data_IF_657455981064
#
_entry.id   IF_657455981064
#
_cell.length_a   1.000
_cell.length_b   1.000
_cell.length_c   1.000
_cell.angle_alpha   90.00
_cell.angle_beta   90.00
_cell.angle_gamma   90.00
#
_symmetry.space_group_name_H-M   'P 1'
#
loop_
_entity.id
_entity.type
_entity.pdbx_description
1 polymer ?
#
# COMPACT_ATOMS: atom_id res chain seq x y z
N UNK A 1 -4.09 -13.79 -12.39
CA UNK A 1 -4.80 -14.04 -10.95
C UNK A 1 -6.62 -14.42 -11.21
N UNK A 2 -7.02 -15.40 -10.33
CA UNK A 2 -8.36 -15.89 -10.32
C UNK A 2 -9.14 -15.49 -9.58
N UNK A 3 -9.12 -14.54 -8.66
CA UNK A 3 -10.16 -13.50 -8.27
C UNK A 3 -10.28 -12.40 -8.28
N UNK A 4 -11.28 -12.08 -7.95
CA UNK A 4 -11.01 -10.41 -8.51
C UNK A 4 -10.54 -9.76 -7.30
N UNK A 5 -10.47 -8.20 -7.37
CA UNK A 5 -10.04 -7.53 -6.57
C UNK A 5 -10.82 -7.40 -4.98
N UNK A 6 -12.16 -7.47 -5.38
CA UNK A 6 -13.08 -7.31 -4.42
C UNK A 6 -12.92 -8.43 -3.22
N UNK A 7 -12.69 -9.68 -3.31
CA UNK A 7 -12.86 -11.02 -3.42
C UNK A 7 -11.29 -10.85 -2.47
N UNK A 8 -10.17 -10.46 -3.54
CA UNK A 8 -9.33 -10.46 -2.67
C UNK A 8 -8.89 -9.09 -1.29
N UNK A 9 -9.86 -8.29 -1.46
CA UNK A 9 -10.06 -7.24 -0.69
C UNK A 9 -10.86 -8.11 1.15
N UNK A 10 -11.92 -8.68 0.55
CA UNK A 10 -12.49 -9.24 1.59
C UNK A 10 -11.80 -10.41 2.32
N UNK A 11 -11.09 -11.13 1.98
CA UNK A 11 -10.34 -12.18 2.20
C UNK A 11 -8.83 -11.38 2.74
N UNK A 12 -8.63 -10.56 2.94
CA UNK A 12 -7.28 -9.83 3.03
C UNK A 12 -8.07 -8.73 4.21
N UNK A 13 -8.78 -8.17 4.38
CA UNK A 13 -9.80 -7.58 5.67
C UNK A 13 -9.71 -7.95 6.80
N UNK A 14 -10.52 -9.44 6.46
CA UNK A 14 -10.69 -10.59 7.07
C UNK A 14 -9.73 -11.41 8.06
N UNK A 15 -8.56 -11.24 7.55
CA UNK A 15 -7.17 -11.84 8.09
C UNK A 15 -6.08 -11.03 8.14
N UNK A 16 -6.26 -9.50 8.17
CA UNK A 16 -5.55 -8.21 8.88
C UNK A 16 -5.17 -8.46 10.46
N UNK A 17 -6.61 -8.79 11.17
CA UNK A 17 -6.20 -8.98 12.20
C UNK A 17 -4.95 -9.78 12.92
N UNK A 18 -5.07 -11.18 12.27
CA UNK A 18 -3.90 -11.98 12.37
C UNK A 18 -2.49 -11.16 12.41
N UNK A 19 -2.41 -10.72 11.18
CA UNK A 19 -1.18 -9.92 10.47
C UNK A 19 -0.52 -8.68 11.52
N UNK A 20 -2.05 -8.17 12.09
CA UNK A 20 -1.55 -6.54 12.54
C UNK A 20 -1.29 -7.01 13.89
N UNK A 21 -0.93 -8.25 14.61
CA UNK A 21 -0.82 -8.89 15.64
C UNK A 21 0.85 -9.00 15.86
N UNK A 22 1.33 -8.91 14.60
CA UNK A 22 2.66 -9.62 14.14
C UNK A 22 3.06 -8.23 14.39
N UNK A 23 2.81 -7.14 13.52
CA UNK A 23 3.78 -5.97 13.12
C UNK A 23 3.34 -5.06 14.52
N UNK A 24 1.92 -5.18 14.98
CA UNK A 24 1.60 -4.58 16.42
C UNK A 24 3.07 -4.92 17.13
N UNK A 25 3.51 -6.27 17.79
CA UNK A 25 4.10 -6.89 18.85
C UNK A 25 5.97 -6.24 18.47
N UNK A 26 6.07 -5.93 17.56
CA UNK A 26 7.06 -5.29 16.70
C UNK A 26 7.49 -3.90 17.22
N UNK A 27 6.09 -3.13 17.53
CA UNK A 27 6.30 -1.69 17.21
C UNK A 27 5.75 -0.84 16.52
N UNK A 28 5.23 -1.66 15.63
CA UNK A 28 4.51 -1.35 14.02
C UNK A 28 2.89 -1.16 14.28
N UNK A 29 2.63 -0.64 13.16
CA UNK A 29 0.93 -0.69 12.57
C UNK A 29 0.99 -1.11 11.06
N UNK A 30 0.11 -1.46 10.67
CA UNK A 30 -0.53 -2.08 9.47
C UNK A 30 -1.92 -1.66 9.15
N UNK A 31 -2.19 -0.62 7.96
CA UNK A 31 -3.18 -0.47 7.36
C UNK A 31 -3.49 -0.61 6.34
N UNK A 32 -4.90 -1.62 5.59
CA UNK A 32 -5.24 -1.83 4.54
C UNK A 32 -5.76 -0.50 3.66
N UNK A 33 -5.31 -0.42 2.43
CA UNK A 33 -5.45 0.99 1.66
C UNK A 33 -6.40 0.33 0.69
N UNK A 34 -5.79 -0.66 -0.28
CA UNK A 34 -6.75 -1.49 -1.43
C UNK A 34 -5.91 -2.22 -2.23
N UNK A 35 -6.54 -3.16 -2.98
CA UNK A 35 -6.37 -4.33 -4.19
C UNK A 35 -6.31 -3.72 -5.31
N UNK A 36 -5.75 -4.32 -6.03
CA UNK A 36 -5.91 -3.82 -7.68
C UNK A 36 -4.52 -5.28 -8.07
N UNK A 37 -5.40 -5.82 -9.04
CA UNK A 37 -4.81 -6.86 -10.30
C UNK A 37 -4.10 -7.95 -9.50
N UNK A 38 -4.88 -8.12 -7.99
CA UNK A 38 -4.17 -9.06 -7.05
C UNK A 38 -2.84 -8.56 -6.05
N UNK A 39 -2.67 -7.17 -6.41
CA UNK A 39 -1.47 -6.44 -5.29
C UNK A 39 -2.21 -6.03 -4.38
N UNK A 40 -1.93 -6.12 -2.90
CA UNK A 40 -2.28 -5.28 -1.93
C UNK A 40 -1.77 -4.49 -1.37
N UNK A 41 -2.29 -2.99 -1.07
CA UNK A 41 -1.83 -1.62 -0.88
C UNK A 41 -1.84 -1.74 0.60
N UNK A 42 -0.43 -1.41 1.18
CA UNK A 42 -0.65 -1.97 2.53
C UNK A 42 -0.12 -0.22 2.85
N UNK A 43 -0.20 0.37 4.13
CA UNK A 43 0.56 1.37 4.87
C UNK A 43 1.61 0.69 5.83
N UNK A 44 2.67 0.09 6.12
CA UNK A 44 3.20 0.23 7.89
C UNK A 44 3.58 1.70 8.15
N UNK A 45 3.44 1.86 9.61
CA UNK A 45 3.64 2.72 10.71
C UNK A 45 4.37 2.43 11.39
N UNK A 46 4.84 3.34 12.56
CA UNK A 46 5.36 3.06 13.79
C UNK A 46 7.13 2.99 13.71
N UNK A 47 7.49 2.22 14.74
CA UNK A 47 9.33 1.95 13.98
C UNK A 47 9.88 1.57 12.98
N UNK A 48 8.98 0.30 12.36
CA UNK A 48 8.85 -0.06 10.66
C UNK A 48 9.50 1.23 9.61
N UNK A 49 9.00 2.48 10.24
CA UNK A 49 8.71 3.70 9.22
C UNK A 49 9.87 4.17 9.03
N UNK A 50 10.77 3.94 9.73
CA UNK A 50 12.43 4.91 10.06
C UNK A 50 13.60 3.93 9.67
N UNK A 51 13.34 2.53 9.34
CA UNK A 51 14.44 1.78 9.26
C UNK A 51 14.16 0.86 8.08
N UNK A 52 15.08 1.04 6.82
CA UNK A 52 14.60 0.53 5.48
C UNK A 52 14.40 -1.15 5.65
N UNK A 53 15.74 -1.83 6.56
CA UNK A 53 15.60 -2.98 6.75
C UNK A 53 14.74 -3.62 7.31
N UNK A 54 14.19 -2.71 8.50
CA UNK A 54 13.01 -3.24 8.88
C UNK A 54 11.88 -3.71 8.29
N UNK A 55 11.42 -1.99 7.92
CA UNK A 55 10.47 -2.07 6.95
C UNK A 55 10.07 -3.22 5.90
N UNK A 56 11.62 -3.74 5.35
CA UNK A 56 11.52 -4.85 4.21
C UNK A 56 11.08 -5.72 4.48
N UNK A 57 11.41 -6.46 6.28
CA UNK A 57 11.44 -7.87 6.62
C UNK A 57 9.97 -7.86 7.23
N UNK A 58 9.44 -7.20 7.59
CA UNK A 58 8.06 -6.82 8.28
C UNK A 58 7.12 -7.50 6.96
N UNK A 59 7.51 -6.30 5.82
CA UNK A 59 6.95 -6.57 4.67
C UNK A 59 6.57 -7.99 4.36
N UNK A 60 7.96 -8.62 4.00
CA UNK A 60 8.00 -9.74 3.67
C UNK A 60 7.08 -11.19 4.76
N UNK A 61 6.83 -10.76 6.03
CA UNK A 61 7.04 -11.57 6.98
C UNK A 61 4.81 -11.17 6.46
N UNK A 62 4.46 -10.56 6.14
CA UNK A 62 2.92 -9.89 6.03
C UNK A 62 2.66 -10.09 4.94
N UNK A 63 3.43 -10.20 3.42
CA UNK A 63 3.33 -10.83 2.42
C UNK A 63 3.40 -12.58 2.36
N UNK A 64 4.11 -13.09 2.93
CA UNK A 64 4.31 -14.37 3.89
C UNK A 64 2.67 -15.33 4.06
N UNK A 65 2.52 -14.24 5.12
CA UNK A 65 1.55 -14.76 5.70
C UNK A 65 0.11 -14.65 5.13
N UNK A 66 -0.02 -13.35 4.13
CA UNK A 66 -1.26 -13.47 3.54
C UNK A 66 -1.21 -14.16 2.31
N UNK A 67 0.47 -14.66 1.83
CA UNK A 67 0.28 -15.53 0.67
C UNK A 67 0.11 -16.98 1.15
N UNK A 68 -0.29 -17.30 2.17
CA UNK A 68 -0.78 -18.73 3.02
C UNK A 68 -1.87 -18.72 3.87
N UNK A 69 -2.69 -17.76 3.73
CA UNK A 69 -4.10 -17.50 3.88
C UNK A 69 -4.87 -17.69 3.22
N UNK A 70 -4.65 -16.69 1.91
CA UNK A 70 -5.13 -16.07 0.70
C UNK A 70 -5.11 -16.88 -0.57
N UNK A 71 -4.11 -16.42 -1.02
CA UNK A 71 -3.30 -17.07 -1.95
C UNK A 71 -1.49 -17.10 -2.51
N UNK A 72 -0.82 -17.72 -2.84
CA UNK A 72 0.44 -17.77 -3.23
C UNK A 72 1.16 -16.66 -4.27
N UNK A 73 0.01 -16.44 -4.82
CA UNK A 73 0.52 -15.60 -6.49
C UNK A 73 0.35 -13.88 -5.52
N UNK A 74 -0.14 -13.64 -4.75
CA UNK A 74 -0.54 -12.27 -4.19
C UNK A 74 0.86 -11.72 -3.76
N UNK A 75 0.58 -9.92 -4.54
CA UNK A 75 1.86 -9.15 -3.82
C UNK A 75 1.27 -8.26 -3.11
N UNK A 76 2.32 -7.65 -2.20
CA UNK A 76 1.99 -6.83 -1.14
C UNK A 76 3.13 -5.53 -1.63
N UNK A 77 2.44 -4.61 -1.78
CA UNK A 77 3.29 -3.07 -1.87
C UNK A 77 2.80 -2.07 -0.60
N UNK A 78 4.28 -1.50 0.09
CA UNK A 78 3.94 -1.19 1.03
C UNK A 78 3.74 0.57 0.22
N UNK A 79 3.29 1.38 0.40
CA UNK A 79 2.76 2.85 0.34
C UNK A 79 3.38 3.45 0.93
N UNK A 80 4.41 4.16 0.40
CA UNK A 80 5.24 5.25 1.33
C UNK A 80 5.44 6.68 1.12
N UNK A 81 5.11 6.75 0.15
CA UNK A 81 4.93 8.29 -0.79
C UNK A 81 6.03 8.44 -1.72
N UNK A 82 7.00 7.34 -2.17
CA UNK A 82 7.98 7.40 -2.88
C UNK A 82 7.41 6.95 -4.48
N UNK A 83 7.88 8.36 -5.55
CA UNK A 83 7.44 7.89 -6.42
C UNK A 83 7.13 6.11 -7.42
N UNK A 84 7.96 4.94 -6.87
CA UNK A 84 8.08 4.07 -6.51
C UNK A 84 7.12 3.38 -6.18
N UNK A 85 6.12 3.30 -5.24
CA UNK A 85 5.24 3.14 -4.17
C UNK A 85 4.18 4.14 -3.36
N UNK A 86 3.90 4.31 -4.98
CA UNK A 86 2.51 5.15 -4.93
C UNK A 86 1.18 4.50 -5.24
N UNK A 87 0.41 4.67 -4.48
CA UNK A 87 -1.67 3.92 -4.73
C UNK A 87 -1.59 4.34 -5.90
N UNK A 88 -2.44 3.42 -6.49
CA UNK A 88 -2.98 3.81 -8.04
C UNK A 88 -4.18 4.50 -7.43
N UNK A 89 -4.81 5.28 -8.54
CA UNK A 89 -6.00 6.05 -8.41
C UNK A 89 -7.14 4.41 -8.42
N UNK A 90 -7.50 3.85 -8.88
CA UNK A 90 -8.27 2.94 -9.40
C UNK A 90 -8.33 1.85 -8.32
N UNK A 91 -7.46 1.47 -7.37
CA UNK A 91 -7.85 0.35 -6.33
C UNK A 91 -8.88 0.33 -5.83
N UNK A 92 -9.41 -1.13 -5.37
CA UNK A 92 -10.62 -1.33 -5.03
C UNK A 92 -10.34 -1.51 -3.08
N UNK A 93 -11.18 -0.04 -2.59
CA UNK A 93 -11.05 -0.18 -1.59
C UNK A 93 -12.64 0.34 -0.74
N UNK A 94 -13.10 -0.68 0.01
CA UNK A 94 -14.32 -0.60 0.41
C UNK A 94 -14.67 1.00 0.97
N UNK A 95 -15.56 1.71 -0.03
CA UNK A 95 -15.97 2.58 0.27
C UNK A 95 -16.55 2.87 1.74
N UNK A 96 -16.76 3.09 2.39
CA UNK A 96 -17.38 4.06 3.33
C UNK A 96 -16.82 5.73 2.82
N UNK A 97 -17.56 6.36 2.02
CA UNK A 97 -17.10 7.42 0.86
C UNK A 97 -16.61 8.76 1.99
N UNK A 98 -15.51 8.44 1.33
CA UNK A 98 -14.48 9.90 1.10
C UNK A 98 -13.21 9.59 0.12
N UNK A 99 -14.12 9.62 -0.80
CA UNK A 99 -13.41 11.14 -1.69
C UNK A 99 -11.97 11.20 -2.20
N UNK A 100 -12.05 11.01 -3.14
CA UNK A 100 -10.71 10.91 -4.08
C UNK A 100 -9.55 11.95 -3.53
N UNK A 101 -7.99 11.39 -3.40
CA UNK A 101 -7.36 12.55 -3.06
C UNK A 101 -6.01 12.29 -3.92
N UNK A 102 -6.48 12.08 -5.43
CA UNK A 102 -6.04 12.72 -6.70
C UNK A 102 -4.32 13.88 -6.63
N UNK A 103 -3.42 13.48 -7.19
CA UNK A 103 -2.46 14.82 -7.50
C UNK A 103 -1.40 15.28 -6.29
N UNK A 104 -0.48 14.59 -6.30
CA UNK A 104 0.70 15.34 -6.85
C UNK A 104 1.95 14.70 -7.15
N UNK A 105 1.91 15.00 -8.99
CA UNK A 105 3.27 14.40 -9.57
C UNK A 105 3.01 15.37 -10.56
N UNK A 106 4.23 16.12 -10.26
CA UNK A 106 4.53 16.88 -11.61
C UNK A 106 4.07 17.95 -12.69
N UNK A 107 4.10 18.93 -12.11
CA UNK A 107 4.68 20.23 -13.51
C UNK A 107 5.91 20.81 -13.33
N UNK A 108 6.87 20.00 -14.14
CA UNK A 108 8.17 20.49 -14.66
C UNK A 108 7.85 21.79 -15.44
N UNK A 109 8.72 22.52 -15.20
CA UNK A 109 9.39 24.08 -16.58
C UNK A 109 8.46 24.69 -17.49
N UNK A 110 8.64 25.90 -16.60
CA UNK A 110 8.61 27.03 -17.76
C UNK A 110 9.40 28.31 -17.11
N UNK A 111 10.53 28.50 -16.70
CA UNK A 111 11.19 29.38 -16.27
C UNK A 111 12.31 30.10 -17.80
N UNK A 112 12.32 30.31 -18.97
CA UNK A 112 12.95 30.63 -19.86
C UNK A 112 11.81 31.69 -20.84
N UNK A 113 12.81 32.83 -21.10
CA UNK A 113 12.05 33.95 -21.83
C UNK A 113 10.84 34.80 -21.46
N UNK A 114 11.33 35.73 -20.84
CA UNK A 114 10.70 36.97 -21.99
C UNK A 114 11.49 38.13 -20.72
N UNK A 115 12.99 38.13 -21.01
CA UNK A 115 13.43 39.30 -21.31
C UNK A 115 12.69 40.41 -22.36
N UNK A 116 12.01 41.24 -21.90
CA UNK A 116 11.61 42.43 -22.79
C UNK A 116 11.25 43.66 -21.85
N UNK A 117 11.64 44.60 -21.03
CA UNK A 117 11.10 45.97 -20.28
C UNK A 117 12.60 46.69 -20.17
#
# INVERSE_FOLDING_TARGET
>A
MPFSDEDIYQAVKSNLPKVSAYVSSHGGGLSLLGVKDGAVYIELTGVCGGCSMSLMTTKMVVQKELRSLIHPELNVTNVDGTPENTLPDDVYAETIEEAPAEEKEGVVEKVKDFLHI
#
